data_IF_915937458690
#
_entry.id   IF_915937458690
#
_cell.length_a   1.000
_cell.length_b   1.000
_cell.length_c   1.000
_cell.angle_alpha   90.00
_cell.angle_beta   90.00
_cell.angle_gamma   90.00
#
_symmetry.space_group_name_H-M   'P 1'
#
loop_
_entity.id
_entity.type
_entity.pdbx_description
1 polymer ?
#
# COMPACT_ATOMS: atom_id res chain seq x y z
N UNK A 1 -5.41 10.62 -9.93
CA UNK A 1 -4.78 9.55 -9.72
C UNK A 1 -4.09 8.83 -11.65
N UNK A 2 -3.96 7.87 -11.26
CA UNK A 2 -3.71 6.80 -12.78
C UNK A 2 -4.46 5.55 -12.54
N UNK A 3 -5.02 5.15 -13.41
CA UNK A 3 -6.32 4.00 -13.04
C UNK A 3 -5.61 3.60 -14.82
N UNK A 4 -5.61 2.00 -14.45
CA UNK A 4 -5.52 1.33 -16.06
C UNK A 4 -6.34 -0.54 -15.43
N UNK A 5 -7.53 -0.62 -16.23
CA UNK A 5 -8.39 -1.86 -16.30
C UNK A 5 -7.95 -2.64 -16.34
N UNK A 6 -6.26 -2.98 -16.20
CA UNK A 6 -5.43 -4.07 -16.63
C UNK A 6 -4.26 -3.63 -16.01
N UNK A 7 -3.02 -4.27 -16.36
CA UNK A 7 -1.78 -3.94 -15.83
C UNK A 7 -1.51 -2.28 -15.86
N UNK A 8 -0.59 -2.00 -14.76
CA UNK A 8 -0.19 -0.94 -14.67
C UNK A 8 1.10 -0.69 -14.31
N UNK A 9 2.37 -0.43 -15.09
CA UNK A 9 3.17 -0.36 -14.83
C UNK A 9 3.96 1.01 -14.58
N UNK A 10 5.23 1.38 -13.76
CA UNK A 10 5.97 2.47 -13.92
C UNK A 10 7.54 1.90 -13.57
N UNK A 11 7.99 1.69 -15.17
CA UNK A 11 9.80 1.52 -14.89
C UNK A 11 10.46 2.79 -14.31
N UNK A 12 10.05 3.67 -14.92
CA UNK A 12 10.83 5.47 -14.29
C UNK A 12 10.11 6.05 -14.39
N UNK A 13 10.83 7.54 -13.93
CA UNK A 13 10.29 8.64 -14.23
C UNK A 13 9.90 9.02 -12.83
N UNK A 14 9.12 11.00 -12.80
CA UNK A 14 8.69 11.57 -11.40
C UNK A 14 7.18 11.35 -11.82
N UNK A 15 6.33 10.52 -10.64
CA UNK A 15 5.02 10.50 -10.93
C UNK A 15 4.64 11.18 -9.09
N UNK A 16 3.60 12.25 -9.73
CA UNK A 16 3.98 13.30 -8.29
C UNK A 16 2.01 13.30 -8.82
N UNK A 17 1.50 12.71 -7.76
CA UNK A 17 -0.14 12.58 -7.78
C UNK A 17 -0.83 13.44 -6.72
N UNK A 18 -0.62 14.44 -6.50
CA UNK A 18 -0.47 15.81 -5.29
C UNK A 18 -2.26 15.73 -4.93
N UNK A 19 -3.29 15.48 -5.34
CA UNK A 19 -4.63 15.13 -4.50
C UNK A 19 -5.33 14.05 -5.36
N UNK A 20 -6.15 12.60 -5.26
CA UNK A 20 -6.95 11.88 -5.86
C UNK A 20 -7.74 11.18 -4.80
N UNK A 21 -8.53 10.96 -5.42
CA UNK A 21 -9.55 9.50 -4.59
C UNK A 21 -8.62 8.46 -4.67
N UNK A 22 -8.67 7.69 -5.52
CA UNK A 22 -7.64 6.46 -5.56
C UNK A 22 -6.13 6.94 -6.03
N UNK A 23 -5.16 6.70 -5.41
CA UNK A 23 -3.98 7.20 -6.12
C UNK A 23 -3.76 6.53 -7.43
N UNK A 24 -2.72 5.18 -7.38
CA UNK A 24 -2.40 4.74 -8.80
C UNK A 24 -3.52 2.91 -8.22
N UNK A 25 -3.94 3.20 -9.43
CA UNK A 25 -4.79 1.26 -9.09
C UNK A 25 -4.54 0.61 -10.81
N UNK A 26 -4.66 -0.86 -10.77
CA UNK A 26 -5.27 -1.48 -11.48
C UNK A 26 -4.93 -3.32 -11.15
N UNK A 27 -4.99 -3.96 -12.15
CA UNK A 27 -5.16 -5.44 -11.76
C UNK A 27 -3.73 -5.83 -11.28
N UNK A 28 -3.10 -5.74 -11.99
CA UNK A 28 -1.59 -5.64 -11.78
C UNK A 28 -1.05 -4.55 -11.28
N UNK A 29 -0.72 -3.82 -10.80
CA UNK A 29 0.78 -2.29 -10.57
C UNK A 29 2.04 -3.11 -9.89
N UNK A 30 2.98 -2.82 -10.93
CA UNK A 30 4.20 -2.90 -11.02
C UNK A 30 4.94 -1.81 -10.87
N UNK A 31 5.97 -1.69 -9.86
CA UNK A 31 6.67 -0.28 -9.89
C UNK A 31 8.77 -1.09 -9.87
N UNK A 32 8.72 -0.84 -10.96
CA UNK A 32 10.49 -1.14 -11.48
C UNK A 32 10.95 -0.33 -10.96
N UNK A 33 11.04 1.13 -11.20
CA UNK A 33 11.89 2.33 -10.80
C UNK A 33 10.85 3.67 -10.28
N UNK A 34 11.73 4.78 -10.77
CA UNK A 34 11.09 6.16 -10.63
C UNK A 34 11.22 6.83 -9.06
N UNK A 35 10.49 7.70 -8.94
CA UNK A 35 10.56 8.33 -7.70
C UNK A 35 8.42 8.67 -8.22
N UNK A 36 7.75 8.23 -7.17
CA UNK A 36 6.47 8.52 -7.29
C UNK A 36 6.13 8.85 -5.66
N UNK A 37 4.93 10.23 -5.88
CA UNK A 37 4.82 10.78 -4.89
C UNK A 37 2.92 10.99 -4.79
N UNK A 38 2.10 10.23 -3.91
CA UNK A 38 0.64 10.03 -3.68
C UNK A 38 0.27 10.45 -2.88
N UNK A 39 -0.60 11.48 -3.22
CA UNK A 39 -1.47 11.69 -1.78
C UNK A 39 -3.28 11.61 -2.76
N UNK A 40 -3.83 10.71 -1.62
CA UNK A 40 -5.14 10.19 -1.97
C UNK A 40 -5.79 10.11 -0.93
N UNK A 41 -7.33 10.52 -0.64
CA UNK A 41 -9.00 10.67 0.17
C UNK A 41 -8.99 9.28 -0.05
N UNK A 42 -9.08 7.96 -0.49
CA UNK A 42 -8.88 6.90 -0.12
C UNK A 42 -7.57 6.37 -0.05
N UNK A 43 -7.84 5.12 -1.06
CA UNK A 43 -6.07 4.23 -1.26
C UNK A 43 -5.12 5.03 -1.63
N UNK A 44 -3.91 4.44 -1.40
CA UNK A 44 -2.68 5.14 -1.86
C UNK A 44 -2.49 4.20 -3.43
N UNK A 45 -2.03 3.25 -3.42
CA UNK A 45 -2.18 2.02 -4.68
C UNK A 45 -3.26 1.48 -3.99
N UNK A 46 -4.12 1.11 -5.39
CA UNK A 46 -5.72 -0.65 -5.18
C UNK A 46 -4.87 -0.86 -6.32
N UNK A 47 -4.45 -2.36 -5.63
CA UNK A 47 -4.77 -3.61 -6.51
C UNK A 47 -5.90 -4.25 -6.58
N UNK A 48 -7.05 -4.20 -7.58
CA UNK A 48 -8.20 -4.45 -7.47
C UNK A 48 -8.46 -5.17 -9.04
N UNK A 49 -9.20 -6.36 -8.45
CA UNK A 49 -9.57 -7.23 -10.30
C UNK A 49 -10.78 -7.24 -10.70
N UNK A 50 -10.72 -6.27 -11.83
CA UNK A 50 -12.16 -6.21 -12.51
C UNK A 50 -12.81 -4.79 -12.41
N UNK A 51 -13.59 -4.52 -14.02
CA UNK A 51 -14.11 -3.33 -13.86
C UNK A 51 -14.89 -2.96 -12.55
N UNK A 52 -14.40 -1.65 -13.04
CA UNK A 52 -15.28 -0.51 -11.86
C UNK A 52 -17.22 -0.36 -12.39
N UNK A 53 -17.82 -1.43 -12.26
CA UNK A 53 -19.27 -1.27 -12.85
C UNK A 53 -19.64 -0.29 -11.52
N UNK A 54 -19.35 0.39 -11.12
CA UNK A 54 -20.15 2.01 -10.11
C UNK A 54 -20.93 0.75 -9.24
N UNK A 55 -20.99 -0.07 -8.85
CA UNK A 55 -21.81 -0.33 -7.96
C UNK A 55 -20.84 -0.08 -6.22
N UNK A 56 -22.13 0.69 -6.03
CA UNK A 56 -22.22 1.36 -4.12
C UNK A 56 -21.68 -0.24 -2.95
N UNK A 57 -22.12 -1.05 -3.67
CA UNK A 57 -22.13 -2.34 -2.85
C UNK A 57 -20.68 -1.92 -2.20
N UNK A 58 -20.29 -1.64 -1.82
CA UNK A 58 -18.68 -1.87 -1.08
C UNK A 58 -18.99 -2.61 -0.11
N UNK A 59 -19.95 -3.96 0.07
CA UNK A 59 -20.19 -5.26 1.20
C UNK A 59 -20.37 -6.58 0.28
N UNK A 60 -19.30 -6.70 -1.01
CA UNK A 60 -19.29 -8.01 -1.51
C UNK A 60 -18.60 -9.25 -0.63
N UNK A 61 -18.91 -10.40 -1.13
CA UNK A 61 -18.27 -11.44 -0.22
C UNK A 61 -16.99 -11.85 -0.91
N UNK A 62 -16.32 -11.24 -1.71
CA UNK A 62 -15.04 -11.33 -2.11
C UNK A 62 -14.08 -10.54 -1.91
N UNK A 63 -14.32 -9.14 -0.79
CA UNK A 63 -13.71 -7.82 -0.25
C UNK A 63 -12.57 -8.65 0.64
N UNK A 64 -12.67 -9.99 0.99
CA UNK A 64 -11.71 -10.46 2.04
C UNK A 64 -11.19 -11.81 1.36
N UNK A 65 -11.09 -12.33 0.16
CA UNK A 65 -10.83 -13.63 -0.69
C UNK A 65 -10.01 -12.72 -2.07
N UNK A 66 -8.61 -13.45 -1.62
CA UNK A 66 -7.69 -13.45 -2.86
C UNK A 66 -7.86 -13.80 -3.99
N UNK A 67 -7.94 -12.31 -5.11
CA UNK A 67 -8.08 -12.61 -6.16
C UNK A 67 -7.45 -13.07 -7.22
N UNK A 68 -7.61 -14.01 -7.88
CA UNK A 68 -6.56 -14.69 -8.84
C UNK A 68 -6.15 -13.18 -9.96
N UNK A 69 -4.69 -13.01 -10.67
CA UNK A 69 -4.41 -12.18 -11.48
C UNK A 69 -4.39 -10.53 -10.60
N UNK A 70 -4.46 -10.60 -9.65
CA UNK A 70 -4.36 -9.56 -8.82
C UNK A 70 -3.02 -9.48 -8.14
N UNK A 71 -2.20 -8.31 -8.31
CA UNK A 71 -0.86 -8.41 -7.65
C UNK A 71 -0.45 -6.82 -7.58
N UNK A 72 0.52 -6.81 -6.27
CA UNK A 72 1.25 -5.17 -6.46
C UNK A 72 2.99 -5.92 -6.10
N UNK A 73 3.42 -5.30 -6.79
CA UNK A 73 4.90 -5.72 -7.10
C UNK A 73 5.53 -4.77 -6.72
N UNK A 74 6.30 -4.45 -6.27
CA UNK A 74 7.49 -3.43 -5.92
C UNK A 74 8.60 -3.91 -6.13
N UNK A 75 9.79 -3.74 -7.43
CA UNK A 75 10.62 -4.09 -7.54
C UNK A 75 12.09 -3.09 -7.65
N UNK A 76 11.83 -1.64 -7.14
CA UNK A 76 12.84 -0.49 -7.09
C UNK A 76 11.83 0.69 -7.15
N UNK A 77 12.50 1.91 -7.36
CA UNK A 77 12.36 2.72 -6.80
C UNK A 77 11.61 3.78 -5.68
N UNK A 78 11.65 5.02 -5.56
CA UNK A 78 11.51 5.62 -4.48
C UNK A 78 10.31 5.55 -4.32
N UNK A 79 8.90 5.39 -3.52
CA UNK A 79 7.53 5.32 -3.20
C UNK A 79 7.22 6.35 -1.93
N UNK A 80 6.21 7.65 -1.67
CA UNK A 80 5.90 8.02 -0.60
C UNK A 80 4.62 8.11 -0.85
N UNK A 81 3.69 7.39 -0.05
CA UNK A 81 2.55 7.48 -0.10
C UNK A 81 2.05 8.19 1.21
N UNK A 82 0.77 9.07 1.28
CA UNK A 82 -0.04 9.87 2.15
C UNK A 82 -1.43 9.42 1.69
N UNK A 83 -1.83 8.40 2.63
CA UNK A 83 -3.63 7.88 1.68
C UNK A 83 -4.48 7.76 3.46
N UNK A 84 -5.62 8.56 2.90
CA UNK A 84 -6.63 8.43 4.03
C UNK A 84 -7.48 7.08 4.27
N UNK A 85 -7.35 5.75 3.26
CA UNK A 85 -7.81 4.79 2.94
C UNK A 85 -7.05 3.93 3.40
N UNK A 86 -6.37 2.69 2.51
CA UNK A 86 -5.07 1.76 2.69
C UNK A 86 -4.14 2.54 1.87
N UNK A 87 -3.10 2.07 2.35
CA UNK A 87 -1.98 2.66 2.27
C UNK A 87 -1.22 2.02 0.70
N UNK A 88 -0.74 0.89 0.65
CA UNK A 88 -0.83 -0.39 -0.14
C UNK A 88 -1.83 -1.37 -0.21
N UNK A 89 -3.26 -1.27 -1.20
CA UNK A 89 -3.96 -2.37 -0.95
C UNK A 89 -3.85 -3.41 -1.87
N UNK A 90 -3.71 -4.52 -1.72
CA UNK A 90 -3.83 -5.45 -2.86
C UNK A 90 -5.44 -7.19 -2.56
N UNK A 91 -5.91 -6.57 -3.81
CA UNK A 91 -6.98 -8.06 -3.63
C UNK A 91 -6.05 -9.52 -3.33
N UNK A 92 -5.24 -9.23 -3.87
CA UNK A 92 -4.37 -10.57 -4.36
C UNK A 92 -3.15 -10.22 -3.49
N UNK A 93 -1.36 -10.70 -4.41
CA UNK A 93 -0.47 -11.01 -3.73
C UNK A 93 0.30 -9.61 -3.29
N UNK A 94 1.20 -9.28 -2.72
CA UNK A 94 2.40 -8.29 -2.20
C UNK A 94 3.13 -8.43 -2.29
N UNK A 95 4.50 -8.17 -3.41
CA UNK A 95 5.67 -8.37 -3.93
C UNK A 95 6.55 -7.35 -3.36
N UNK A 96 7.49 -7.17 -2.83
CA UNK A 96 8.30 -5.78 -2.65
C UNK A 96 9.78 -6.85 -2.90
N UNK A 97 10.54 -6.73 -3.73
CA UNK A 97 11.74 -7.02 -4.22
C UNK A 97 13.35 -5.99 -4.52
N UNK A 98 12.63 -4.46 -3.92
CA UNK A 98 13.44 -3.81 -3.89
C UNK A 98 12.96 -2.57 -3.63
N UNK A 99 13.51 -1.51 -3.62
CA UNK A 99 12.77 0.19 -3.85
C UNK A 99 12.81 0.94 -2.48
N UNK A 100 12.69 1.90 -2.28
CA UNK A 100 12.19 2.17 -0.98
C UNK A 100 10.81 3.01 -0.40
N UNK A 101 10.35 2.40 0.43
CA UNK A 101 8.68 3.00 0.34
C UNK A 101 8.43 3.71 1.39
N UNK A 102 7.76 4.85 1.79
CA UNK A 102 7.08 5.05 2.64
C UNK A 102 5.73 5.45 2.70
N UNK A 103 5.33 4.67 3.23
CA UNK A 103 3.62 5.00 3.86
C UNK A 103 3.15 5.48 5.10
N UNK A 104 2.33 6.67 5.00
CA UNK A 104 1.56 7.58 6.14
C UNK A 104 0.27 6.91 5.40
N UNK A 105 -0.12 5.83 6.46
CA UNK A 105 -1.57 5.28 6.12
C UNK A 105 -2.71 5.86 7.01
N UNK A 106 -3.78 5.43 6.78
CA UNK A 106 -4.55 5.81 7.74
C UNK A 106 -4.73 6.22 8.89
N UNK A 107 -5.58 7.32 9.67
CA UNK A 107 -5.58 7.65 10.86
C UNK A 107 -6.62 6.81 11.49
N UNK A 108 -7.96 6.22 11.25
CA UNK A 108 -8.56 5.93 11.15
C UNK A 108 -8.98 4.22 11.16
N UNK A 109 -9.24 2.93 12.06
CA UNK A 109 -9.07 1.96 12.41
C UNK A 109 -10.25 0.78 11.27
N UNK A 110 -10.51 1.62 10.45
CA UNK A 110 -11.34 1.08 9.13
C UNK A 110 -10.21 0.69 8.30
N UNK A 111 -8.98 0.64 8.03
CA UNK A 111 -8.58 0.50 6.66
C UNK A 111 -6.51 0.37 7.27
N UNK A 112 -5.56 -0.23 6.53
CA UNK A 112 -4.68 -0.34 7.07
C UNK A 112 -3.55 0.46 6.22
N UNK A 113 -2.39 0.76 6.68
CA UNK A 113 -1.10 1.19 6.04
C UNK A 113 -1.25 -0.31 4.79
N UNK A 114 -0.97 -1.15 4.75
CA UNK A 114 -1.11 -2.51 4.10
C UNK A 114 -2.24 -2.91 4.50
N UNK A 115 -2.71 -3.67 3.59
CA UNK A 115 -3.77 -4.34 3.25
C UNK A 115 -4.03 -5.48 1.92
N UNK A 116 -3.53 -6.91 2.26
CA UNK A 116 -3.52 -7.73 1.33
C UNK A 116 -4.15 -8.51 1.30
N UNK A 117 -5.31 -9.55 0.28
CA UNK A 117 -6.06 -10.87 0.74
C UNK A 117 -5.27 -12.00 -0.10
N UNK A 118 -3.98 -11.43 -0.28
CA UNK A 118 -3.10 -13.06 -0.63
C UNK A 118 -1.95 -12.88 0.52
N UNK A 119 -0.94 -13.22 -0.08
CA UNK A 119 0.29 -13.37 0.70
C UNK A 119 1.46 -12.34 0.24
N UNK A 120 1.86 -12.05 1.26
CA UNK A 120 2.78 -10.67 1.46
C UNK A 120 4.26 -10.88 1.42
N UNK A 121 4.80 -10.88 0.36
CA UNK A 121 6.69 -11.29 0.71
C UNK A 121 7.47 -10.46 -0.04
N UNK A 122 8.47 -10.21 1.32
CA UNK A 122 9.66 -8.96 0.88
C UNK A 122 10.85 -9.98 1.30
N UNK A 123 11.59 -9.34 -0.03
CA UNK A 123 13.12 -10.31 -0.74
C UNK A 123 14.07 -9.18 -0.45
N UNK A 124 13.75 -7.77 -0.68
CA UNK A 124 14.82 -6.57 -0.44
C UNK A 124 13.83 -5.49 -0.37
N UNK A 125 14.89 -4.37 -0.41
CA UNK A 125 14.36 -2.94 -0.08
C UNK A 125 13.92 -2.90 1.36
N UNK A 126 13.34 -1.38 1.02
CA UNK A 126 13.38 -0.69 2.65
C UNK A 126 11.86 -0.32 2.86
N UNK A 127 10.97 -0.78 3.57
CA UNK A 127 9.76 -0.22 3.76
C UNK A 127 9.21 0.56 5.21
N UNK A 128 8.52 1.63 4.92
CA UNK A 128 8.33 2.07 6.49
C UNK A 128 6.54 2.53 6.15
N UNK A 129 5.95 1.95 7.29
CA UNK A 129 4.75 2.03 6.92
C UNK A 129 4.53 2.21 8.40
N UNK A 130 3.06 2.96 8.39
CA UNK A 130 2.16 3.92 9.93
C UNK A 130 0.83 3.90 8.88
N UNK A 131 -0.07 3.50 10.03
CA UNK A 131 -1.60 4.01 10.03
C UNK A 131 -2.00 3.70 11.55
N UNK A 132 -3.18 3.57 11.52
CA UNK A 132 -3.83 3.31 12.46
C UNK A 132 -3.67 1.51 13.12
N UNK A 133 -4.28 1.53 14.42
CA UNK A 133 -4.41 0.39 14.96
C UNK A 133 -5.72 -0.30 14.15
N UNK A 134 -5.66 -1.76 14.03
CA UNK A 134 -6.99 -2.44 13.71
C UNK A 134 -7.42 -3.32 12.80
N UNK A 135 -6.40 -2.92 11.97
CA UNK A 135 -5.92 -3.72 10.62
C UNK A 135 -4.78 -3.50 10.15
N UNK A 136 -3.78 -4.04 10.80
CA UNK A 136 -2.53 -3.79 10.93
C UNK A 136 -2.10 -5.33 9.70
N UNK A 137 -1.52 -5.36 9.16
CA UNK A 137 -0.90 -6.80 8.50
C UNK A 137 0.68 -6.30 8.83
N UNK A 138 1.23 -7.98 8.37
CA UNK A 138 2.81 -8.03 8.90
C UNK A 138 3.03 -8.78 7.59
N UNK A 139 4.25 -8.84 7.30
CA UNK A 139 4.73 -10.27 6.48
C UNK A 139 4.85 -11.44 6.92
N UNK A 140 4.68 -12.40 5.59
CA UNK A 140 4.32 -14.00 6.38
C UNK A 140 6.04 -14.56 5.81
N UNK A 141 6.13 -16.05 6.36
CA UNK A 141 6.74 -16.46 6.43
C UNK A 141 7.79 -16.54 4.76
N UNK A 142 7.10 -16.48 4.16
CA UNK A 142 8.30 -16.52 2.85
C UNK A 142 8.68 -15.50 2.29
N UNK A 143 8.70 -14.18 2.92
CA UNK A 143 10.05 -13.25 3.15
C UNK A 143 11.21 -13.68 3.64
N UNK A 144 12.32 -13.29 2.83
CA UNK A 144 13.32 -13.22 3.31
C UNK A 144 14.20 -12.12 3.99
N UNK A 145 13.36 -11.66 4.00
CA UNK A 145 14.11 -10.21 4.80
C UNK A 145 13.02 -9.98 6.43
N UNK A 146 13.64 -9.95 7.50
CA UNK A 146 13.31 -9.40 8.73
C UNK A 146 12.57 -7.97 8.69
N UNK A 147 11.33 -8.30 9.32
CA UNK A 147 10.17 -6.81 9.45
C UNK A 147 9.68 -7.49 10.94
N UNK A 148 9.71 -6.32 11.57
CA UNK A 148 8.84 -5.59 12.58
C UNK A 148 7.13 -4.87 12.25
N UNK A 149 6.36 -5.61 13.04
CA UNK A 149 5.37 -4.72 13.18
C UNK A 149 5.20 -4.76 14.73
N UNK A 150 5.01 -3.12 15.25
CA UNK A 150 4.78 -2.39 16.34
C UNK A 150 3.51 -1.93 16.42
N UNK A 151 2.72 -2.21 17.69
CA UNK A 151 1.67 -1.44 17.77
C UNK A 151 2.09 -0.45 19.14
N UNK A 152 2.32 0.55 18.76
CA UNK A 152 2.71 2.01 19.78
C UNK A 152 1.48 2.38 20.86
N UNK A 153 0.35 1.79 20.58
CA UNK A 153 -0.68 1.73 21.65
C UNK A 153 -1.54 2.99 21.74
N UNK A 154 -1.84 4.19 22.55
CA UNK A 154 -2.25 5.37 22.85
C UNK A 154 -1.27 6.20 23.08
N UNK A 155 0.03 6.42 22.24
CA UNK A 155 1.02 7.72 22.58
C UNK A 155 0.41 8.86 22.17
N UNK A 156 0.01 9.67 22.99
CA UNK A 156 0.39 11.02 22.79
C UNK A 156 1.56 11.40 22.61
N UNK A 157 2.15 12.01 21.43
CA UNK A 157 3.17 13.08 21.02
C UNK A 157 2.96 14.64 21.71
N UNK A 158 3.31 14.58 22.46
CA UNK A 158 3.58 15.62 22.79
C UNK A 158 4.51 16.33 21.78
N UNK A 159 4.78 17.90 21.90
CA UNK A 159 5.85 18.29 20.98
C UNK A 159 7.37 18.30 21.49
N UNK A 160 7.98 17.24 22.50
CA UNK A 160 8.59 17.58 23.03
C UNK A 160 9.78 16.60 21.91
N UNK A 161 10.79 17.31 22.17
CA UNK A 161 12.39 17.30 21.33
C UNK A 161 12.49 15.72 21.32
N UNK A 162 13.02 14.59 20.76
CA UNK A 162 13.22 13.11 21.09
C UNK A 162 14.88 13.53 21.19
N UNK A 163 15.51 13.69 22.22
CA UNK A 163 17.11 13.96 22.33
C UNK A 163 17.14 12.34 22.17
N UNK A 164 17.85 12.30 21.28
CA UNK A 164 19.07 10.85 20.99
C UNK A 164 19.90 10.97 21.93
N UNK A 165 20.32 10.06 22.40
CA UNK A 165 21.35 9.29 23.41
C UNK A 165 21.95 7.98 22.49
#
# INVERSE_FOLDING_TARGET
GMHADGNLTISDGIVDITKSYEGIEGSIVTIDGGTISVVASDDGINCAGGSDTGSTDRMGADQFSSQDGVELNINGGTVTIDADGDGLDSNGNFTMAGGTVYVCGPTNGGNGALDYNGTATVTGGTLIACGAVGMEEGFGDSSTQYSVLHDLGSYSFSNEKLDYH
#
